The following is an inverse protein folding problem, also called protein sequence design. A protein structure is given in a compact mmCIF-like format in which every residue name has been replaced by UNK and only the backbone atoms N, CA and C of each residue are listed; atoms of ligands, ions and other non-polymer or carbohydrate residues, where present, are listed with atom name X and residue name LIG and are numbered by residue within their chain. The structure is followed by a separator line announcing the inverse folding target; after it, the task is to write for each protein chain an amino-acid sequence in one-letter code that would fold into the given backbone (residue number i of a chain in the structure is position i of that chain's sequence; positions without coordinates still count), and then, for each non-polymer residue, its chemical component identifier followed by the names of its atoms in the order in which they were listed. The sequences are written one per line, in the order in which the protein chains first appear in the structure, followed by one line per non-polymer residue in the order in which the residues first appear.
data_IF_579680067455
#
_entry.id   IF_579680067455
#
_cell.length_a   1.000
_cell.length_b   1.000
_cell.length_c   1.000
_cell.angle_alpha   90.00
_cell.angle_beta   90.00
_cell.angle_gamma   90.00
#
_symmetry.space_group_name_H-M   'P 1'
#
loop_
_entity.id
_entity.type
_entity.pdbx_description
1 polymer ?
#
# COMPACT_ATOMS: atom_id res chain seq x y z
N UNK A 1 -26.78 -17.19 -7.17
CA UNK A 1 -25.39 -17.93 -6.24
C UNK A 1 -24.79 -17.55 -7.27
N UNK A 2 -24.08 -16.15 -7.23
CA UNK A 2 -22.50 -15.63 -7.78
C UNK A 2 -21.20 -15.56 -7.40
N UNK A 3 -20.80 -16.86 -6.98
CA UNK A 3 -19.48 -16.79 -6.64
C UNK A 3 -18.53 -16.05 -7.31
N UNK A 4 -18.38 -14.95 -6.97
CA UNK A 4 -17.78 -14.13 -7.45
C UNK A 4 -15.99 -14.96 -7.14
N UNK A 5 -14.83 -14.58 -8.22
CA UNK A 5 -13.27 -15.53 -7.39
C UNK A 5 -13.25 -14.00 -6.55
N UNK A 6 -12.79 -15.16 -5.38
CA UNK A 6 -12.69 -14.25 -3.80
C UNK A 6 -11.14 -13.93 -3.83
N UNK A 7 -10.41 -13.55 -5.14
CA UNK A 7 -9.00 -13.88 -5.46
C UNK A 7 -8.32 -12.25 -6.36
N UNK A 8 -9.41 -11.34 -6.49
CA UNK A 8 -8.81 -10.46 -7.14
C UNK A 8 -7.91 -9.47 -5.74
N UNK A 9 -6.90 -9.20 -6.20
CA UNK A 9 -5.86 -8.33 -5.53
C UNK A 9 -6.01 -6.93 -5.18
N UNK A 10 -6.38 -6.04 -4.40
CA UNK A 10 -6.75 -4.67 -3.99
C UNK A 10 -5.71 -4.12 -4.31
N UNK A 11 -5.35 -2.73 -4.99
CA UNK A 11 -4.49 -2.10 -4.88
C UNK A 11 -4.77 -1.12 -4.16
N UNK A 12 -3.72 -0.72 -3.19
CA UNK A 12 -3.49 -0.28 -1.98
C UNK A 12 -2.64 1.04 -1.69
N UNK A 13 -3.23 2.25 -1.31
CA UNK A 13 -2.06 3.57 -0.95
C UNK A 13 -2.05 4.04 0.65
N UNK A 14 -1.13 4.29 1.09
CA UNK A 14 -1.53 5.14 2.22
C UNK A 14 -1.44 6.75 2.32
N UNK A 15 -0.79 7.58 1.63
CA UNK A 15 0.15 7.64 0.80
C UNK A 15 0.96 7.74 1.61
N UNK A 16 2.50 7.66 0.30
CA UNK A 16 3.36 7.03 1.35
C UNK A 16 4.40 8.15 2.63
N UNK A 17 4.27 9.83 2.25
CA UNK A 17 4.52 10.55 2.87
C UNK A 17 3.50 10.97 4.05
N UNK A 18 2.55 10.26 3.83
CA UNK A 18 1.56 10.98 5.18
C UNK A 18 1.56 9.30 6.21
N UNK A 19 1.45 8.10 6.18
CA UNK A 19 1.74 7.21 6.50
C UNK A 19 2.60 5.77 6.22
N UNK A 20 3.45 6.10 5.30
CA UNK A 20 4.76 5.23 4.75
C UNK A 20 4.26 3.81 4.46
N UNK A 21 3.19 3.87 3.87
CA UNK A 21 2.30 2.61 3.14
C UNK A 21 2.66 2.99 1.46
N UNK A 22 3.23 2.40 0.79
CA UNK A 22 3.19 2.38 -0.66
C UNK A 22 2.11 1.99 -1.82
N UNK A 23 2.19 1.87 -2.77
CA UNK A 23 1.30 1.52 -3.58
C UNK A 23 1.66 0.18 -3.21
N UNK A 24 0.85 -0.97 -3.67
CA UNK A 24 0.91 -2.29 -3.19
C UNK A 24 -0.35 -2.91 -3.11
N UNK A 25 -0.04 -4.03 -4.36
CA UNK A 25 -1.10 -5.18 -4.19
C UNK A 25 -1.62 -5.89 -2.74
N UNK A 26 -2.69 -6.01 -2.42
CA UNK A 26 -2.97 -6.76 -1.07
C UNK A 26 -3.81 -7.83 -1.53
N UNK A 27 -3.79 -9.26 -1.09
CA UNK A 27 -5.24 -10.05 -1.24
C UNK A 27 -6.44 -9.12 -0.05
N UNK A 28 -7.66 -9.01 -0.63
CA UNK A 28 -8.59 -8.77 0.18
C UNK A 28 -8.80 -9.40 1.71
N UNK A 29 -8.47 -10.42 1.95
CA UNK A 29 -8.47 -11.37 3.10
C UNK A 29 -7.47 -10.24 4.16
N UNK A 30 -6.83 -9.65 3.84
CA UNK A 30 -5.96 -9.03 4.73
C UNK A 30 -6.15 -7.03 4.79
N UNK A 31 -7.50 -7.26 4.51
CA UNK A 31 -7.92 -5.83 4.91
C UNK A 31 -8.95 -5.66 5.30
N UNK A 32 -9.00 -4.91 6.13
CA UNK A 32 -10.54 -4.20 6.77
C UNK A 32 -10.95 -3.06 6.56
N UNK A 33 -12.49 -3.29 5.83
CA UNK A 33 -12.73 -1.78 4.93
C UNK A 33 -13.44 -1.06 6.29
N UNK A 34 -13.58 -0.22 5.88
CA UNK A 34 -13.76 0.82 7.07
C UNK A 34 -15.22 1.69 6.26
N UNK A 35 -15.92 2.54 7.05
CA UNK A 35 -17.40 3.18 6.37
C UNK A 35 -16.73 5.32 5.66
N UNK A 36 -15.43 5.11 6.21
CA UNK A 36 -14.31 6.02 5.98
C UNK A 36 -14.05 5.74 4.60
N UNK A 37 -14.76 7.23 3.47
CA UNK A 37 -13.95 7.32 2.22
C UNK A 37 -13.35 8.50 1.68
N UNK A 38 -12.31 8.54 1.32
CA UNK A 38 -12.00 9.19 0.52
C UNK A 38 -12.14 9.58 -0.96
N UNK A 39 -11.85 11.00 -1.38
CA UNK A 39 -12.70 11.04 -2.41
C UNK A 39 -11.52 10.88 -2.95
N UNK A 40 -11.57 10.05 -4.69
CA UNK A 40 -10.17 9.77 -5.49
C UNK A 40 -10.58 10.52 -6.60
N UNK A 41 -11.12 11.79 -7.23
CA UNK A 41 -11.55 12.70 -8.03
C UNK A 41 -10.11 13.17 -8.62
N UNK A 42 -9.95 13.21 -9.51
CA UNK A 42 -8.56 13.82 -10.38
C UNK A 42 -7.50 13.02 -10.08
N UNK A 43 -7.60 11.30 -9.43
CA UNK A 43 -6.91 10.66 -9.40
C UNK A 43 -6.28 9.89 -10.45
N UNK A 44 -5.50 10.08 -11.28
CA UNK A 44 -4.72 9.14 -12.40
C UNK A 44 -4.29 7.74 -12.32
N UNK A 45 -5.21 6.55 -12.00
CA UNK A 45 -4.39 5.31 -12.22
C UNK A 45 -4.71 4.13 -13.42
N UNK A 46 -4.53 5.08 -14.55
CA UNK A 46 -4.56 4.16 -15.31
C UNK A 46 -2.92 3.58 -15.65
N UNK A 47 -1.76 4.23 -15.16
CA UNK A 47 -0.43 3.69 -15.88
C UNK A 47 -0.20 2.92 -14.35
N UNK A 48 -1.18 1.92 -12.83
CA UNK A 48 -0.98 0.94 -12.53
C UNK A 48 -1.44 0.12 -13.13
N UNK A 49 -0.82 -0.64 -13.49
CA UNK A 49 -1.07 -2.33 -14.38
C UNK A 49 -0.62 -2.83 -13.33
N UNK A 50 -0.32 -4.43 -13.39
CA UNK A 50 -0.04 -5.32 -12.82
C UNK A 50 1.37 -5.46 -12.78
N UNK A 51 1.81 -5.17 -14.17
CA UNK A 51 3.06 -4.74 -14.57
C UNK A 51 4.45 -4.25 -13.52
N UNK A 52 3.92 -3.33 -13.25
CA UNK A 52 4.29 -2.48 -12.02
C UNK A 52 4.73 -2.90 -10.91
N UNK A 53 3.83 -4.11 -10.62
CA UNK A 53 4.00 -4.54 -9.00
C UNK A 53 4.84 -5.87 -9.25
N UNK A 54 4.85 -6.49 -10.79
CA UNK A 54 6.11 -7.69 -10.62
C UNK A 54 7.53 -7.56 -10.30
N UNK A 55 8.26 -8.28 -10.00
CA UNK A 55 9.52 -9.10 -8.92
C UNK A 55 10.35 -8.46 -10.15
N UNK A 56 10.86 -7.67 -10.73
CA UNK A 56 12.45 -7.43 -11.30
C UNK A 56 12.99 -8.61 -10.81
N UNK A 57 12.99 -9.95 -11.43
CA UNK A 57 14.10 -11.11 -10.95
C UNK A 57 15.79 -10.73 -12.19
N UNK A 58 16.18 -9.75 -11.14
CA UNK A 58 18.19 -9.59 -10.99
C UNK A 58 18.44 -10.76 -11.22
N UNK A 59 19.12 -11.31 -12.35
CA UNK A 59 19.87 -12.76 -12.32
C UNK A 59 20.94 -12.69 -11.49
N UNK A 60 21.62 -10.93 -11.17
CA UNK A 60 22.73 -10.58 -10.32
C UNK A 60 22.13 -10.87 -8.77
N UNK A 61 21.03 -11.04 -8.33
CA UNK A 61 20.85 -11.50 -7.28
C UNK A 61 21.24 -12.55 -6.68
N UNK A 62 21.38 -13.45 -6.77
CA UNK A 62 22.76 -14.57 -6.19
C UNK A 62 23.50 -14.58 -5.60
N UNK A 63 24.51 -13.70 -6.24
CA UNK A 63 26.20 -13.42 -6.33
C UNK A 63 25.72 -12.20 -5.13
N UNK A 64 24.96 -11.43 -5.36
CA UNK A 64 25.04 -10.12 -4.14
C UNK A 64 24.14 -10.75 -2.90
N UNK A 65 23.34 -11.86 -2.71
CA UNK A 65 22.86 -12.42 -2.18
C UNK A 65 24.19 -12.84 -0.82
N UNK A 66 25.00 -13.70 -1.35
CA UNK A 66 25.74 -14.51 -0.50
C UNK A 66 27.36 -13.30 -0.18
N UNK A 67 26.96 -12.40 -0.70
CA UNK A 67 28.53 -11.32 -0.28
C UNK A 67 27.24 -10.73 0.83
N UNK A 68 25.91 -10.34 0.71
CA UNK A 68 25.18 -9.72 1.79
C UNK A 68 25.02 -10.51 2.76
N UNK A 69 25.02 -11.64 2.96
CA UNK A 69 24.67 -13.00 4.33
C UNK A 69 26.62 -12.84 5.03
N UNK A 70 27.53 -12.21 4.02
CA UNK A 70 28.95 -12.65 4.74
C UNK A 70 28.98 -11.33 5.32
N UNK A 71 28.32 -10.27 4.91
CA UNK A 71 28.26 -8.93 5.62
C UNK A 71 27.49 -8.71 6.46
N UNK A 72 26.54 -9.52 6.94
CA UNK A 72 25.36 -9.16 7.69
C UNK A 72 24.77 -8.20 7.91
N UNK A 73 24.64 -7.37 6.59
CA UNK A 73 23.78 -6.24 6.49
C UNK A 73 22.29 -6.87 5.81
N UNK A 74 21.41 -6.04 6.23
CA UNK A 74 19.74 -6.31 5.59
C UNK A 74 19.96 -5.84 4.04
N UNK A 75 19.18 -6.92 2.62
CA UNK A 75 19.32 -6.22 1.55
C UNK A 75 18.54 -5.08 1.60
N UNK A 76 19.03 -3.90 0.59
CA UNK A 76 18.32 -2.91 0.73
C UNK A 76 17.46 -2.72 -0.08
N UNK A 77 16.25 -2.68 -0.05
CA UNK A 77 14.80 -2.85 -0.60
C UNK A 77 14.74 -1.93 -1.61
N UNK A 78 14.95 -1.79 -3.12
CA UNK A 78 15.23 -2.12 -4.52
C UNK A 78 14.04 -1.72 -4.65
N UNK A 79 13.27 -0.13 -4.92
CA UNK A 79 12.35 0.10 -5.41
C UNK A 79 12.71 0.83 -6.93
N UNK A 80 12.10 0.19 -7.93
CA UNK A 80 11.76 0.68 -9.01
C UNK A 80 11.66 2.03 -9.20
N UNK A 81 12.35 3.02 -9.60
CA UNK A 81 12.09 4.42 -10.33
C UNK A 81 10.84 4.55 -11.00
N UNK A 82 10.29 3.50 -12.13
CA UNK A 82 8.97 3.58 -12.61
C UNK A 82 8.01 3.49 -10.92
N UNK A 83 8.09 2.73 -10.24
CA UNK A 83 7.13 2.65 -8.68
C UNK A 83 7.00 3.86 -7.93
N UNK A 84 8.04 4.90 -7.97
CA UNK A 84 8.40 5.85 -7.42
C UNK A 84 7.65 7.13 -7.96
N UNK A 85 7.78 7.06 -9.13
CA UNK A 85 6.95 8.12 -10.35
C UNK A 85 5.72 7.73 -10.54
N UNK A 86 4.93 6.87 -10.43
CA UNK A 86 3.98 6.14 -10.07
C UNK A 86 3.25 6.74 -8.65
N UNK A 87 3.80 6.43 -7.70
CA UNK A 87 4.14 6.79 -6.31
C UNK A 87 3.46 8.26 -6.07
N UNK A 88 4.63 9.11 -6.15
CA UNK A 88 4.40 10.42 -6.47
C UNK A 88 3.32 11.15 -7.02
N UNK A 89 3.07 10.42 -8.12
CA UNK A 89 2.01 11.08 -9.11
C UNK A 89 0.73 10.84 -8.45
N UNK A 90 0.76 9.73 -7.89
CA UNK A 90 -0.78 9.25 -7.23
C UNK A 90 -0.97 10.02 -5.55
N UNK A 91 0.25 10.41 -4.81
CA UNK A 91 0.26 10.61 -3.80
C UNK A 91 -0.47 12.35 -4.12
N UNK A 92 0.41 13.01 -4.55
CA UNK A 92 0.21 14.34 -4.81
C UNK A 92 -1.46 14.69 -5.54
N UNK A 93 -2.21 14.11 -6.05
CA UNK A 93 -3.36 13.99 -6.26
C UNK A 93 -4.27 13.64 -4.87
N UNK A 94 -3.72 12.77 -4.36
CA UNK A 94 -4.58 12.24 -3.16
C UNK A 94 -4.40 12.76 -2.03
N UNK A 95 -3.23 13.44 -1.80
CA UNK A 95 -2.82 14.63 -0.60
C UNK A 95 -3.87 16.01 -0.77
N UNK A 96 -4.49 16.54 -1.97
CA UNK A 96 -4.95 17.59 -2.33
C UNK A 96 -6.59 17.14 -1.70
N UNK A 97 -6.70 16.22 -2.09
CA UNK A 97 -8.32 15.72 -1.61
C UNK A 97 -8.41 15.24 0.21
N UNK A 98 -7.37 14.82 0.35
CA UNK A 98 -7.69 14.54 1.71
C UNK A 98 -7.36 15.30 2.50
N UNK A 99 -6.33 16.73 2.25
CA UNK A 99 -5.99 18.04 2.91
C UNK A 99 -7.82 18.97 2.77
N UNK A 100 -8.46 18.51 2.12
CA UNK A 100 -9.78 19.59 1.73
C UNK A 100 -11.01 18.58 2.69
N UNK A 101 -11.13 17.56 3.98
CA UNK A 101 -11.49 16.97 4.88
C UNK A 101 -10.89 17.51 5.83
N UNK A 102 -11.01 18.00 7.04
CA UNK A 102 -10.85 18.36 8.47
C UNK A 102 -10.56 16.55 9.51
N UNK A 103 -9.83 16.65 9.84
CA UNK A 103 -9.32 15.32 10.45
C UNK A 103 -8.79 14.25 9.46
N UNK A 104 -9.25 14.35 8.71
CA UNK A 104 -9.22 12.88 7.72
C UNK A 104 -7.25 12.55 7.81
N UNK A 105 -6.57 13.49 7.76
CA UNK A 105 -4.97 13.58 7.29
C UNK A 105 -4.80 13.05 9.18
N UNK A 106 -5.34 13.10 10.15
CA UNK A 106 -4.63 12.62 11.42
C UNK A 106 -5.72 11.33 11.81
N UNK A 107 -6.76 10.67 11.05
CA UNK A 107 -7.15 9.88 10.94
C UNK A 107 -6.37 8.60 9.97
N UNK A 108 -5.56 8.84 8.66
CA UNK A 108 -4.70 8.50 8.24
C UNK A 108 -3.46 7.99 8.45
N UNK A 109 -3.30 9.00 9.52
CA UNK A 109 -1.72 8.91 10.58
C UNK A 109 -2.20 7.85 11.43
N UNK A 110 -3.26 7.60 11.94
CA UNK A 110 -3.78 6.49 13.24
C UNK A 110 -3.55 5.04 12.59
N UNK A 111 -2.37 4.57 13.87
CA UNK A 111 -2.20 2.90 13.35
C UNK A 111 -3.37 2.27 14.28
N UNK A 112 -3.66 1.48 13.41
CA UNK A 112 -5.21 0.33 14.03
C UNK A 112 -4.30 -0.41 15.40
N UNK A 113 -5.25 -0.60 16.10
CA UNK A 113 -4.76 -1.40 16.76
C UNK A 113 -5.98 -2.04 17.96
N UNK A 114 -5.28 -3.53 18.92
CA UNK A 114 -6.25 -3.87 19.61
C UNK A 114 -5.77 -3.75 20.82
N UNK A 115 -6.55 -3.62 21.91
CA UNK A 115 -6.39 -3.82 23.17
C UNK A 115 -7.16 -5.01 23.59
N UNK A 116 -6.84 -5.46 25.45
CA UNK A 116 -7.05 -6.38 25.37
C UNK A 116 -8.81 -6.36 26.00
N UNK A 117 -9.33 -7.30 25.52
CA UNK A 117 -10.98 -7.58 25.65
C UNK A 117 -11.33 -6.85 24.57
N UNK A 118 -11.12 -6.31 23.56
CA UNK A 118 -11.49 -5.96 22.40
C UNK A 118 -11.74 -7.18 21.60
N UNK A 119 -13.22 -6.90 20.76
CA UNK A 119 -13.52 -8.12 19.85
C UNK A 119 -13.54 -8.07 18.54
N UNK A 120 -12.57 -7.98 17.77
CA UNK A 120 -12.77 -7.68 16.26
C UNK A 120 -13.98 -8.06 15.38
N UNK A 121 -14.69 -9.31 15.81
CA UNK A 121 -15.79 -9.58 14.99
C UNK A 121 -17.29 -8.96 15.13
N UNK A 122 -16.87 -7.98 16.38
CA UNK A 122 -18.49 -7.27 16.82
C UNK A 122 -17.79 -5.54 16.51
N UNK A 123 -16.88 -5.18 16.17
CA UNK A 123 -16.42 -3.99 16.30
C UNK A 123 -17.07 -3.78 14.75
N UNK A 124 -17.40 -2.47 14.59
CA UNK A 124 -18.17 -1.98 13.02
C UNK A 124 -16.45 -0.65 12.76
N UNK A 125 -16.71 -0.97 11.83
CA UNK A 125 -15.27 0.04 10.85
C UNK A 125 -15.93 0.81 9.78
#
# INVERSE_FOLDING_TARGET
MYLLPTTTPICITGPYGLNGVPLRRVNQRYVIATNTKVDLSGVNVSKIDDSLFDREDSEDSKEDMEKLFAAGETKPTYTSAARKDAQSTVDSSLMKNIEKVEMLSAYMKAKFSLSKGDLPHLMKF
#
